data_IF_325321204743
#
_entry.id   IF_325321204743
#
_cell.length_a   1.000
_cell.length_b   1.000
_cell.length_c   1.000
_cell.angle_alpha   90.00
_cell.angle_beta   90.00
_cell.angle_gamma   90.00
#
_symmetry.space_group_name_H-M   'P 1'
#
loop_
_entity.id
_entity.type
_entity.pdbx_description
1 polymer ?
#
# COMPACT_ATOMS: atom_id res chain seq x y z
N UNK A 1 28.76 61.87 16.40
CA UNK A 1 28.55 60.59 17.14
C UNK A 1 27.66 59.57 15.96
N UNK A 2 28.55 58.41 16.09
CA UNK A 2 28.44 57.56 14.72
C UNK A 2 27.23 56.07 15.39
N UNK A 3 26.52 56.35 14.41
CA UNK A 3 25.32 55.47 14.70
C UNK A 3 25.77 54.31 13.34
N UNK A 4 26.00 52.66 14.38
CA UNK A 4 25.83 51.27 13.17
C UNK A 4 24.80 51.13 13.41
N UNK A 5 24.49 50.47 12.39
CA UNK A 5 23.47 49.51 11.97
C UNK A 5 23.52 48.45 11.84
N UNK A 6 23.35 47.80 12.58
CA UNK A 6 23.53 46.06 12.18
C UNK A 6 22.92 45.40 11.57
N UNK A 7 23.11 44.98 10.35
CA UNK A 7 21.87 43.81 9.77
C UNK A 7 22.28 42.40 10.28
N UNK A 8 21.28 41.79 10.97
CA UNK A 8 21.24 40.44 11.03
C UNK A 8 20.90 40.18 9.88
N UNK A 9 22.11 39.34 9.40
CA UNK A 9 21.55 38.02 8.67
C UNK A 9 21.19 36.73 9.76
N UNK A 10 19.71 36.45 9.30
CA UNK A 10 19.61 35.22 10.14
C UNK A 10 20.08 34.28 8.82
N UNK A 11 21.33 33.88 8.71
CA UNK A 11 21.65 32.10 8.13
C UNK A 11 20.73 31.33 8.66
N UNK A 12 19.59 30.79 7.44
CA UNK A 12 18.97 29.55 7.95
C UNK A 12 19.72 28.43 7.71
N UNK A 13 20.34 27.49 8.89
CA UNK A 13 20.89 26.25 8.74
C UNK A 13 19.82 24.83 8.13
N UNK A 14 20.43 24.30 6.74
CA UNK A 14 19.60 23.36 6.51
C UNK A 14 20.21 22.16 7.41
N UNK A 15 18.76 21.63 8.29
CA UNK A 15 19.21 20.66 9.12
C UNK A 15 19.37 19.58 8.06
N UNK A 16 20.82 19.01 7.65
CA UNK A 16 20.93 17.97 6.73
C UNK A 16 21.27 16.84 7.80
N UNK A 17 19.99 16.53 8.02
CA UNK A 17 20.07 15.32 8.47
C UNK A 17 19.71 13.94 7.69
N UNK A 18 21.17 14.14 6.29
CA UNK A 18 21.12 13.48 5.29
C UNK A 18 22.41 12.35 5.65
N UNK A 19 22.15 11.34 6.41
CA UNK A 19 23.46 10.10 6.63
C UNK A 19 22.82 9.34 5.66
N UNK A 20 23.89 8.51 5.26
CA UNK A 20 23.84 7.52 4.22
C UNK A 20 23.02 6.45 5.21
N UNK A 21 21.66 5.84 4.81
CA UNK A 21 20.75 5.08 6.15
C UNK A 21 21.75 4.06 5.94
N UNK A 22 21.99 2.97 7.59
CA UNK A 22 22.49 1.95 7.41
C UNK A 22 22.28 0.69 6.71
N UNK A 23 22.20 0.45 5.51
CA UNK A 23 21.75 -0.74 4.90
C UNK A 23 22.20 -1.88 4.91
N UNK A 24 21.36 -2.58 5.57
CA UNK A 24 21.86 -4.11 5.55
C UNK A 24 20.97 -5.04 4.32
N UNK A 25 21.55 -6.00 3.64
CA UNK A 25 21.16 -6.50 2.50
C UNK A 25 21.03 -7.77 2.64
N UNK A 26 19.64 -8.44 2.65
CA UNK A 26 19.23 -9.97 2.67
C UNK A 26 18.86 -10.46 1.34
N UNK A 27 20.48 -11.64 0.91
CA UNK A 27 20.24 -11.90 -0.67
C UNK A 27 18.97 -13.40 -0.90
N UNK A 28 18.94 -13.23 -1.55
CA UNK A 28 17.72 -14.55 -1.40
C UNK A 28 18.33 -16.32 -1.02
N UNK A 29 19.30 -16.05 -1.03
CA UNK A 29 20.16 -17.58 -0.57
C UNK A 29 20.02 -17.09 1.00
N UNK A 30 19.94 -16.28 1.79
CA UNK A 30 20.00 -16.20 3.05
C UNK A 30 18.16 -16.57 3.35
N UNK A 31 17.38 -16.02 2.83
CA UNK A 31 16.13 -16.72 3.31
C UNK A 31 15.42 -17.32 2.65
N UNK A 32 16.31 -18.15 1.91
CA UNK A 32 15.95 -19.60 0.94
C UNK A 32 14.30 -19.18 0.10
N UNK A 33 14.13 -18.56 -0.38
CA UNK A 33 13.18 -18.00 -1.28
C UNK A 33 13.13 -17.70 -2.38
N UNK A 34 11.78 -16.88 -3.34
CA UNK A 34 11.97 -16.23 -4.16
C UNK A 34 12.52 -15.22 -4.21
N UNK A 35 13.26 -14.31 -5.06
CA UNK A 35 14.43 -12.94 -5.19
C UNK A 35 13.28 -12.07 -5.50
N UNK A 36 11.16 -11.88 -5.10
CA UNK A 36 10.68 -10.96 -5.58
C UNK A 36 9.59 -10.87 -4.00
N UNK A 37 9.54 -9.78 -3.33
CA UNK A 37 8.73 -9.41 -2.13
C UNK A 37 7.77 -8.56 -2.57
N UNK A 38 6.77 -8.53 -2.49
CA UNK A 38 5.63 -7.88 -2.87
C UNK A 38 4.98 -6.78 -2.03
N UNK A 39 4.92 -7.52 -0.30
CA UNK A 39 4.44 -6.72 0.89
C UNK A 39 5.54 -6.62 1.75
N UNK A 40 5.67 -6.05 2.76
CA UNK A 40 6.27 -5.58 4.04
C UNK A 40 5.08 -5.30 5.09
N UNK A 41 5.22 -5.74 6.24
CA UNK A 41 4.66 -5.75 7.43
C UNK A 41 5.54 -6.27 8.95
N UNK A 42 5.47 -5.06 10.02
CA UNK A 42 6.09 -5.43 11.19
C UNK A 42 4.70 -5.61 12.26
N UNK A 43 4.90 -6.92 13.05
CA UNK A 43 4.36 -6.68 14.34
C UNK A 43 4.43 -5.46 15.43
N UNK A 44 3.77 -5.92 16.53
CA UNK A 44 4.03 -4.98 17.49
C UNK A 44 5.47 -5.62 18.61
N UNK A 45 5.69 -6.77 18.05
CA UNK A 45 6.84 -7.84 18.74
C UNK A 45 7.87 -7.49 17.62
N UNK A 46 7.77 -7.00 16.83
CA UNK A 46 9.38 -6.72 16.24
C UNK A 46 9.71 -7.31 14.98
N UNK A 47 8.73 -8.40 14.80
CA UNK A 47 8.96 -9.56 14.01
C UNK A 47 8.74 -8.70 12.54
N UNK A 48 9.37 -9.25 11.70
CA UNK A 48 9.47 -8.52 9.75
C UNK A 48 8.41 -9.84 9.36
N UNK A 49 7.12 -9.41 8.10
CA UNK A 49 6.94 -9.98 7.53
C UNK A 49 6.94 -9.44 5.92
N UNK A 50 7.03 -10.58 5.05
CA UNK A 50 7.19 -10.40 3.36
C UNK A 50 6.02 -11.11 2.94
N UNK A 51 5.46 -10.96 1.70
CA UNK A 51 4.72 -11.34 1.15
C UNK A 51 5.65 -11.58 -0.03
N UNK A 52 5.63 -12.99 -0.81
CA UNK A 52 6.58 -13.89 -1.87
C UNK A 52 6.50 -14.51 -2.74
N UNK A 53 6.97 -14.82 -3.96
CA UNK A 53 6.48 -15.79 -4.76
C UNK A 53 6.23 -16.75 -4.11
N UNK A 54 6.81 -17.36 -3.13
CA UNK A 54 7.07 -18.79 -2.70
C UNK A 54 6.17 -19.25 -0.97
N UNK A 55 5.66 -17.72 -0.58
CA UNK A 55 4.87 -17.73 0.40
C UNK A 55 4.90 -16.57 1.59
N UNK A 56 4.71 -16.44 2.49
CA UNK A 56 4.87 -15.35 3.97
C UNK A 56 6.28 -16.13 4.09
N UNK A 57 7.18 -14.47 4.38
CA UNK A 57 8.54 -14.86 5.33
C UNK A 57 8.36 -14.24 6.29
N UNK A 58 8.15 -14.94 7.37
CA UNK A 58 8.77 -14.36 8.78
C UNK A 58 10.27 -14.14 8.93
N UNK A 59 10.84 -13.04 9.57
CA UNK A 59 11.83 -12.54 9.99
C UNK A 59 12.00 -11.90 11.22
N UNK A 60 12.96 -12.72 12.13
CA UNK A 60 12.61 -12.50 13.94
C UNK A 60 13.95 -11.84 14.60
N UNK A 61 14.88 -11.58 13.11
CA UNK A 61 16.18 -10.28 13.23
C UNK A 61 17.60 -10.80 13.28
N UNK A 62 17.04 -12.48 13.12
CA UNK A 62 18.11 -13.50 12.74
C UNK A 62 17.84 -14.48 11.60
N UNK A 63 16.69 -14.89 12.05
CA UNK A 63 16.49 -16.36 10.62
C UNK A 63 15.42 -16.17 9.87
N UNK A 64 15.05 -16.44 9.16
CA UNK A 64 14.14 -16.63 8.16
C UNK A 64 12.95 -18.08 8.61
N UNK A 65 12.07 -17.80 8.53
CA UNK A 65 10.84 -18.90 8.06
C UNK A 65 9.98 -18.39 7.28
N UNK A 66 9.87 -19.45 6.40
CA UNK A 66 8.99 -19.63 5.33
C UNK A 66 7.54 -20.70 5.46
N UNK A 67 5.84 -19.91 4.95
CA UNK A 67 4.77 -20.42 5.16
C UNK A 67 4.34 -20.58 4.11
N UNK A 68 4.55 -21.18 3.36
CA UNK A 68 4.15 -21.57 1.89
C UNK A 68 2.42 -21.61 2.13
N UNK A 69 1.24 -20.80 1.21
CA UNK A 69 -0.07 -21.19 1.08
C UNK A 69 -0.12 -22.71 0.68
N UNK A 70 -1.19 -22.97 1.42
CA UNK A 70 -1.62 -24.58 0.77
C UNK A 70 -1.18 -24.64 -0.76
N UNK A 71 -2.14 -24.08 -2.09
CA UNK A 71 -1.90 -23.99 -3.17
C UNK A 71 -0.57 -23.67 -3.15
N UNK A 72 0.44 -23.51 -2.82
CA UNK A 72 1.87 -22.77 -3.19
C UNK A 72 1.90 -22.17 -3.73
N UNK A 73 0.90 -20.98 -3.67
CA UNK A 73 0.82 -19.76 -4.45
C UNK A 73 1.83 -18.44 -3.73
N UNK A 74 2.16 -17.73 -4.46
CA UNK A 74 2.62 -16.55 -3.96
C UNK A 74 1.29 -15.68 -3.32
N UNK A 75 2.49 -14.70 -2.02
CA UNK A 75 1.67 -14.20 -1.20
C UNK A 75 1.97 -12.93 -1.88
N UNK A 76 1.04 -12.09 -2.23
CA UNK A 76 0.71 -10.67 -2.77
C UNK A 76 0.62 -9.72 -1.97
N UNK A 77 -0.35 -10.08 -0.75
CA UNK A 77 -0.87 -9.02 -0.24
C UNK A 77 -0.79 -9.39 1.54
N UNK A 78 -0.10 -8.33 2.43
CA UNK A 78 -0.41 -8.96 3.87
C UNK A 78 -1.39 -7.63 4.46
N UNK A 79 -1.70 -7.95 6.17
CA UNK A 79 -2.18 -7.22 7.31
C UNK A 79 -2.28 -7.83 8.26
N UNK A 80 -1.50 -6.88 8.87
CA UNK A 80 -1.67 -7.80 10.48
C UNK A 80 -2.53 -6.84 11.30
N UNK A 81 -3.26 -7.50 11.99
CA UNK A 81 -4.24 -7.17 13.05
C UNK A 81 -4.03 -8.04 14.48
N UNK A 82 -3.43 -7.50 15.52
CA UNK A 82 -3.09 -8.53 16.66
C UNK A 82 -2.21 -9.42 16.22
N UNK A 83 -2.22 -10.57 16.67
CA UNK A 83 -1.68 -11.85 16.32
C UNK A 83 -1.97 -12.79 15.24
N UNK A 84 -3.11 -11.99 14.43
CA UNK A 84 -3.76 -12.58 12.69
C UNK A 84 -3.00 -11.89 11.72
N UNK A 85 -2.47 -12.81 10.78
CA UNK A 85 -1.73 -12.00 9.47
C UNK A 85 -2.34 -12.38 8.67
N UNK A 86 -3.52 -11.60 8.28
CA UNK A 86 -4.27 -11.66 6.37
C UNK A 86 -3.76 -12.12 5.36
N UNK A 87 -3.38 -12.76 4.54
CA UNK A 87 -2.85 -12.65 3.68
C UNK A 87 -3.35 -13.33 2.43
N UNK A 88 -3.32 -12.64 0.81
CA UNK A 88 -3.95 -12.98 -0.42
C UNK A 88 -3.10 -13.17 -1.21
N UNK A 89 -3.41 -13.72 -2.20
CA UNK A 89 -2.16 -14.40 -3.39
C UNK A 89 -3.16 -14.49 -4.42
N UNK A 90 -2.79 -15.99 -5.16
CA UNK A 90 -3.62 -15.73 -6.73
C UNK A 90 -4.40 -16.30 -5.85
N UNK A 91 -5.73 -16.80 -6.68
CA UNK A 91 -6.82 -17.31 -6.04
C UNK A 91 -6.94 -18.09 -4.61
N UNK A 92 -6.40 -17.82 -3.90
CA UNK A 92 -6.13 -17.94 -2.49
C UNK A 92 -6.34 -16.50 -1.51
N UNK A 93 -6.84 -16.65 -0.09
CA UNK A 93 -7.04 -15.24 0.59
C UNK A 93 -7.20 -16.36 1.76
N UNK A 94 -6.83 -15.92 3.05
CA UNK A 94 -7.21 -16.23 4.02
C UNK A 94 -6.22 -15.44 5.28
N UNK A 95 -6.02 -15.87 6.78
CA UNK A 95 -5.43 -15.55 7.66
C UNK A 95 -4.08 -16.21 7.62
N UNK A 96 -3.05 -15.91 8.57
CA UNK A 96 -2.29 -17.02 9.37
C UNK A 96 -2.66 -16.96 10.34
N UNK A 97 -2.76 -18.31 11.84
CA UNK A 97 -2.73 -17.31 12.52
C UNK A 97 -1.50 -18.63 13.47
N UNK A 98 -0.97 -17.97 15.17
CA UNK A 98 -0.13 -19.17 15.80
C UNK A 98 -0.53 -19.99 16.40
N UNK A 99 -0.59 -21.21 16.15
CA UNK A 99 -1.03 -22.51 17.20
C UNK A 99 -0.10 -22.22 18.38
N UNK A 100 -0.27 -23.44 19.61
CA UNK A 100 -0.09 -23.51 20.86
C UNK A 100 1.54 -23.24 21.06
N UNK A 101 2.51 -23.43 20.15
CA UNK A 101 3.49 -23.76 19.97
C UNK A 101 4.31 -22.23 19.26
N UNK A 102 3.28 -21.27 19.04
CA UNK A 102 3.28 -20.05 18.19
C UNK A 102 4.23 -20.09 16.62
N UNK A 103 3.46 -21.41 16.08
CA UNK A 103 3.90 -21.68 14.65
C UNK A 103 2.63 -21.27 13.69
N UNK A 104 3.10 -20.17 12.79
CA UNK A 104 1.73 -20.04 12.33
C UNK A 104 0.91 -20.92 11.18
N UNK A 105 -0.36 -20.89 11.37
CA UNK A 105 -1.40 -21.96 10.38
C UNK A 105 -2.33 -20.73 10.01
N UNK A 106 -2.01 -21.56 8.57
CA UNK A 106 -2.87 -20.85 7.67
C UNK A 106 -4.29 -21.18 7.56
N UNK A 107 -5.65 -20.04 7.99
CA UNK A 107 -6.97 -20.27 7.50
C UNK A 107 -7.17 -20.10 6.45
N UNK A 108 -7.84 -20.93 5.61
CA UNK A 108 -8.32 -20.45 4.16
C UNK A 108 -9.58 -19.81 3.91
N UNK A 109 -10.37 -18.36 3.39
CA UNK A 109 -11.01 -17.88 3.34
C UNK A 109 -11.90 -17.87 1.89
N UNK A 110 -11.12 -18.51 1.17
CA UNK A 110 -12.00 -18.54 -0.21
C UNK A 110 -13.36 -19.30 -0.43
N UNK A 111 -13.48 -20.30 0.55
CA UNK A 111 -14.62 -21.37 0.18
C UNK A 111 -15.95 -20.58 0.73
N UNK A 112 -15.69 -19.08 1.39
CA UNK A 112 -16.57 -18.76 2.42
C UNK A 112 -17.31 -17.65 1.36
N UNK A 113 -16.59 -17.43 0.27
CA UNK A 113 -17.25 -16.59 -0.96
C UNK A 113 -18.33 -17.51 -2.06
N UNK A 114 -19.02 -16.91 -2.53
CA UNK A 114 -19.94 -17.30 -3.29
C UNK A 114 -19.43 -17.96 -4.22
N UNK A 115 -19.43 -19.06 -5.34
CA UNK A 115 -18.79 -19.51 -6.25
C UNK A 115 -18.96 -18.91 -7.82
N UNK A 116 -19.56 -17.91 -8.03
CA UNK A 116 -19.60 -16.87 -9.00
C UNK A 116 -18.31 -15.80 -8.77
N UNK A 117 -18.47 -15.61 -7.39
CA UNK A 117 -17.11 -14.49 -7.23
C UNK A 117 -15.63 -15.25 -7.16
N UNK A 118 -15.56 -17.10 -7.23
CA UNK A 118 -14.49 -17.18 -6.47
C UNK A 118 -13.39 -17.39 -7.85
N UNK A 119 -13.44 -17.13 -9.04
CA UNK A 119 -12.24 -16.40 -9.69
C UNK A 119 -11.92 -15.21 -9.61
N UNK A 120 -11.01 -14.87 -8.83
CA UNK A 120 -11.20 -12.89 -8.61
C UNK A 120 -9.47 -12.66 -9.07
N UNK A 121 -8.86 -13.66 -9.69
CA UNK A 121 -7.38 -13.68 -10.13
C UNK A 121 -6.16 -13.54 -8.49
N UNK A 122 -5.77 -12.17 -8.16
CA UNK A 122 -5.17 -12.17 -7.49
C UNK A 122 -5.19 -10.40 -6.77
N UNK A 123 -5.27 -11.22 -4.74
CA UNK A 123 -5.55 -10.14 -3.91
C UNK A 123 -4.23 -8.94 -3.99
N UNK A 124 -4.50 -7.94 -4.65
CA UNK A 124 -3.81 -7.06 -4.43
C UNK A 124 -3.29 -6.23 -3.25
N UNK A 125 -4.26 -6.13 -2.61
CA UNK A 125 -4.24 -4.89 -1.31
C UNK A 125 -5.33 -5.58 -0.37
N UNK A 126 -4.86 -5.71 1.13
CA UNK A 126 -5.61 -5.78 2.04
C UNK A 126 -5.68 -4.88 3.31
N UNK A 127 -6.81 -4.55 3.47
CA UNK A 127 -7.09 -3.14 4.35
C UNK A 127 -7.72 -3.51 5.75
N UNK A 128 -7.38 -2.98 6.33
CA UNK A 128 -8.45 -2.97 8.20
C UNK A 128 -9.19 -1.71 7.87
N UNK A 129 -10.49 -2.01 8.38
CA UNK A 129 -11.09 -0.67 7.97
C UNK A 129 -12.45 -1.18 9.35
N UNK A 130 -13.09 -0.02 9.58
CA UNK A 130 -14.11 0.08 10.39
C UNK A 130 -15.07 -0.66 10.37
N UNK A 131 -15.40 -1.73 8.71
CA UNK A 131 -16.22 -2.13 8.76
C UNK A 131 -15.99 -3.65 8.49
N UNK A 132 -14.47 -4.21 8.73
CA UNK A 132 -13.94 -5.36 8.44
C UNK A 132 -12.84 -5.33 7.65
N UNK A 133 -12.47 -6.73 7.26
CA UNK A 133 -11.27 -6.58 6.36
C UNK A 133 -11.31 -6.75 4.85
N UNK A 134 -11.41 -5.70 4.26
CA UNK A 134 -11.26 -5.41 2.91
C UNK A 134 -9.97 -6.13 1.95
N UNK A 135 -10.58 -7.22 1.10
CA UNK A 135 -9.40 -7.74 0.72
C UNK A 135 -9.86 -7.43 -1.11
N UNK A 136 -8.95 -6.76 -1.54
CA UNK A 136 -8.88 -6.35 -2.95
C UNK A 136 -8.34 -6.74 -4.27
N UNK A 137 -9.08 -7.70 -5.13
CA UNK A 137 -8.39 -7.86 -6.66
C UNK A 137 -9.03 -6.88 -7.46
N UNK A 138 -8.44 -6.96 -9.00
CA UNK A 138 -9.23 -6.17 -9.79
C UNK A 138 -10.76 -6.37 -10.20
N UNK A 139 -11.04 -7.22 -9.93
CA UNK A 139 -12.59 -8.03 -10.37
C UNK A 139 -13.23 -7.42 -9.27
N UNK A 140 -13.06 -7.40 -7.67
CA UNK A 140 -13.92 -7.17 -7.05
C UNK A 140 -13.30 -6.71 -5.61
N UNK A 141 -13.97 -6.68 -4.62
CA UNK A 141 -13.69 -5.92 -3.33
C UNK A 141 -14.01 -6.75 -2.39
N UNK A 142 -13.68 -7.95 -1.87
CA UNK A 142 -14.59 -8.12 -0.57
C UNK A 142 -14.39 -7.71 0.96
N UNK A 143 -15.32 -7.57 1.67
CA UNK A 143 -15.67 -7.45 2.70
C UNK A 143 -15.40 -8.50 3.60
N UNK A 144 -14.61 -9.09 4.32
CA UNK A 144 -14.88 -10.28 5.77
C UNK A 144 -14.96 -9.30 6.92
N UNK A 145 -16.29 -9.88 7.51
CA UNK A 145 -16.33 -9.55 9.02
C UNK A 145 -17.88 -10.63 9.50
N UNK A 146 -16.89 -10.87 10.55
CA UNK A 146 -17.85 -11.57 11.30
C UNK A 146 -18.65 -13.24 10.40
N UNK A 147 -16.86 -13.86 10.18
CA UNK A 147 -17.25 -14.96 9.53
C UNK A 147 -17.96 -15.43 8.01
N UNK A 148 -18.28 -13.86 7.10
CA UNK A 148 -19.24 -13.37 6.14
C UNK A 148 -18.13 -12.55 5.22
N UNK A 149 -18.68 -12.86 4.25
CA UNK A 149 -18.32 -11.85 3.29
C UNK A 149 -18.97 -10.82 2.32
N UNK A 150 -18.83 -9.74 1.90
CA UNK A 150 -19.97 -8.70 0.86
C UNK A 150 -18.83 -8.32 0.16
N UNK A 151 -19.48 -8.68 -1.06
CA UNK A 151 -18.82 -8.76 -2.59
C UNK A 151 -19.15 -7.00 -3.26
N UNK A 152 -18.04 -6.19 -3.22
CA UNK A 152 -18.61 -5.33 -4.01
C UNK A 152 -18.02 -5.13 -5.30
N UNK A 153 -18.87 -5.04 -6.81
CA UNK A 153 -18.39 -5.07 -8.12
C UNK A 153 -17.64 -3.87 -8.62
N UNK A 154 -17.25 -3.65 -9.13
CA UNK A 154 -16.40 -2.58 -10.08
C UNK A 154 -17.57 -2.13 -11.10
N UNK A 155 -17.81 -1.16 -11.37
CA UNK A 155 -18.67 -0.41 -12.50
C UNK A 155 -18.12 -0.98 -13.78
N UNK A 156 -16.78 -1.44 -14.29
CA UNK A 156 -15.73 -1.40 -15.24
C UNK A 156 -15.11 -2.81 -14.68
N UNK A 157 -13.37 -2.43 -13.95
CA UNK A 157 -12.25 -3.13 -13.33
C UNK A 157 -11.81 -2.36 -12.52
N UNK A 158 -11.58 -2.69 -11.21
CA UNK A 158 -10.85 -1.90 -10.51
C UNK A 158 -9.56 -1.96 -11.27
N UNK A 159 -8.79 -0.93 -10.52
CA UNK A 159 -7.35 -0.94 -10.52
C UNK A 159 -6.46 -0.88 -9.00
N UNK A 160 -5.89 -0.07 -8.92
CA UNK A 160 -5.24 -0.12 -7.60
C UNK A 160 -6.00 1.15 -6.81
N UNK A 161 -5.67 0.33 -5.02
CA UNK A 161 -6.61 0.76 -4.23
C UNK A 161 -5.85 0.90 -3.03
N UNK A 162 -6.15 2.26 -1.74
CA UNK A 162 -5.45 2.66 -1.28
C UNK A 162 -6.33 2.85 -0.05
N UNK A 163 -5.81 2.69 0.86
CA UNK A 163 -5.97 3.53 2.84
C UNK A 163 -5.38 4.78 3.12
N UNK A 164 -6.49 5.41 2.92
CA UNK A 164 -6.21 6.76 3.13
C UNK A 164 -7.06 7.17 4.60
N UNK A 165 -7.08 7.78 6.20
CA UNK A 165 -7.60 7.94 7.43
C UNK A 165 -8.56 7.34 7.41
N UNK A 166 -8.25 5.76 7.28
CA UNK A 166 -9.10 4.49 7.79
C UNK A 166 -10.22 4.61 6.84
N UNK A 167 -10.54 5.26 5.45
CA UNK A 167 -11.30 5.00 4.14
C UNK A 167 -10.52 4.38 3.30
N UNK A 168 -11.22 3.15 2.28
CA UNK A 168 -10.63 2.58 1.39
C UNK A 168 -11.04 3.77 0.12
N UNK A 169 -9.82 3.79 -0.58
CA UNK A 169 -10.39 4.39 -1.82
C UNK A 169 -10.01 3.70 -2.85
N UNK A 170 -10.48 3.62 -4.08
CA UNK A 170 -10.25 2.57 -5.14
C UNK A 170 -10.35 3.26 -6.27
N UNK A 171 -9.81 2.83 -7.81
CA UNK A 171 -9.95 3.56 -8.98
C UNK A 171 -10.93 2.56 -9.61
N UNK A 172 -11.81 2.61 -10.49
CA UNK A 172 -12.42 1.92 -10.92
C UNK A 172 -12.37 2.85 -12.50
N UNK A 173 -12.05 1.78 -13.58
CA UNK A 173 -11.33 2.35 -14.87
C UNK A 173 -12.30 3.29 -15.15
N UNK A 174 -13.40 3.09 -15.49
CA UNK A 174 -14.18 4.19 -15.99
C UNK A 174 -15.03 5.22 -14.86
N UNK A 175 -15.13 5.06 -13.67
CA UNK A 175 -15.61 6.25 -12.39
C UNK A 175 -14.62 6.88 -11.93
N UNK A 176 -13.50 6.62 -12.30
CA UNK A 176 -12.88 7.03 -11.56
C UNK A 176 -12.36 6.74 -10.12
N UNK A 177 -11.55 7.35 -9.36
CA UNK A 177 -11.50 7.41 -8.09
C UNK A 177 -12.84 7.40 -7.14
N UNK A 178 -12.89 6.64 -6.33
CA UNK A 178 -14.23 6.09 -5.61
C UNK A 178 -13.58 5.92 -3.68
N UNK A 179 -14.72 6.26 -3.21
CA UNK A 179 -14.15 5.91 -1.52
C UNK A 179 -15.53 4.54 -1.42
N UNK A 180 -14.90 3.85 -0.54
CA UNK A 180 -15.94 2.70 0.37
C UNK A 180 -16.48 3.62 1.45
N UNK A 181 -18.29 3.18 1.32
CA UNK A 181 -18.92 3.76 2.49
C UNK A 181 -19.72 2.97 3.31
N UNK A 182 -20.48 3.01 3.80
CA UNK A 182 -21.65 2.09 4.49
C UNK A 182 -22.78 1.74 3.42
N UNK A 183 -22.93 2.68 2.39
CA UNK A 183 -23.54 2.32 1.16
C UNK A 183 -22.93 1.95 -0.18
N UNK A 184 -21.46 1.29 0.12
CA UNK A 184 -20.45 1.01 -1.04
C UNK A 184 -19.82 2.16 -1.64
N UNK A 185 -19.93 1.91 -2.85
CA UNK A 185 -18.43 2.82 -3.52
C UNK A 185 -19.25 3.91 -3.71
N UNK A 186 -19.02 5.40 -3.45
CA UNK A 186 -19.23 6.55 -3.36
C UNK A 186 -17.97 7.24 -4.66
N UNK A 187 -18.35 7.72 -5.77
CA UNK A 187 -17.34 8.29 -6.36
C UNK A 187 -16.79 10.11 -6.32
N UNK A 188 -15.38 9.65 -5.98
CA UNK A 188 -14.89 10.89 -5.32
C UNK A 188 -14.33 12.17 -6.32
N UNK A 189 -13.89 11.31 -7.67
CA UNK A 189 -13.31 12.19 -8.83
C UNK A 189 -13.21 11.60 -9.90
N UNK A 190 -14.13 11.91 -11.00
CA UNK A 190 -13.83 11.64 -12.45
C UNK A 190 -12.67 12.04 -13.41
N UNK A 191 -11.60 12.97 -12.81
CA UNK A 191 -10.73 13.32 -13.44
C UNK A 191 -10.26 12.45 -14.20
N UNK A 192 -9.71 13.01 -15.65
CA UNK A 192 -9.57 12.04 -16.39
C UNK A 192 -7.86 11.15 -16.27
N UNK A 193 -7.26 12.35 -15.32
CA UNK A 193 -6.16 11.30 -14.83
C UNK A 193 -6.14 9.61 -14.62
N UNK A 194 -7.10 9.58 -13.83
CA UNK A 194 -7.66 8.32 -13.12
C UNK A 194 -8.04 7.37 -14.44
N UNK A 195 -7.96 7.59 -15.51
CA UNK A 195 -8.33 6.81 -16.59
C UNK A 195 -6.86 6.53 -17.80
N UNK A 196 -6.39 8.00 -17.40
CA UNK A 196 -5.00 7.75 -18.89
C UNK A 196 -3.67 7.10 -18.24
N UNK A 197 -3.93 7.14 -16.81
CA UNK A 197 -2.50 6.40 -16.26
C UNK A 197 -2.76 5.63 -14.73
N UNK A 198 -1.69 4.92 -14.55
CA UNK A 198 -2.08 3.76 -13.19
C UNK A 198 -1.74 4.83 -11.72
N UNK A 199 -2.43 4.82 -10.82
CA UNK A 199 -2.21 5.96 -9.57
C UNK A 199 -1.38 5.08 -8.89
N UNK A 200 -0.14 5.30 -8.52
CA UNK A 200 0.49 4.42 -7.73
C UNK A 200 0.77 4.88 -6.14
N UNK A 201 0.57 5.88 -5.63
CA UNK A 201 -0.24 6.60 -4.38
C UNK A 201 -1.23 7.08 -4.27
N UNK A 202 -1.58 7.36 -3.06
CA UNK A 202 -2.62 8.27 -2.24
C UNK A 202 -2.50 8.61 -1.26
N UNK A 203 -1.97 9.43 -0.64
CA UNK A 203 -1.32 9.92 0.43
C UNK A 203 -1.88 11.17 1.35
N UNK A 204 -2.16 11.31 2.51
CA UNK A 204 -2.90 12.14 3.46
C UNK A 204 -1.50 13.43 3.18
N UNK A 205 -1.93 14.99 2.85
CA UNK A 205 -1.27 15.66 3.17
C UNK A 205 -2.07 16.82 4.83
N UNK A 206 -0.91 17.28 5.31
CA UNK A 206 -1.75 18.14 6.34
C UNK A 206 -2.48 18.95 6.72
N UNK A 207 -3.01 19.81 5.44
CA UNK A 207 -4.15 20.28 5.12
C UNK A 207 -5.74 19.85 4.76
N UNK A 208 -5.42 18.67 4.71
CA UNK A 208 -6.49 17.49 4.47
C UNK A 208 -6.79 17.32 3.22
N UNK A 209 -5.66 18.15 2.17
CA UNK A 209 -5.83 17.16 1.36
C UNK A 209 -5.32 16.46 0.44
N UNK A 210 -5.14 15.60 -0.37
CA UNK A 210 -4.93 14.33 -0.81
C UNK A 210 -3.75 14.78 -1.84
N UNK A 211 -2.18 14.11 -1.94
CA UNK A 211 -1.66 13.96 -2.61
C UNK A 211 -1.89 12.43 -3.67
N UNK A 212 -2.14 12.62 -4.80
CA UNK A 212 -2.32 11.86 -6.24
C UNK A 212 -1.01 11.67 -6.82
N UNK A 213 -0.27 10.76 -6.29
CA UNK A 213 0.74 10.11 -7.31
C UNK A 213 0.20 9.08 -8.51
N UNK A 214 0.84 9.48 -9.86
CA UNK A 214 0.73 8.54 -11.20
C UNK A 214 1.95 7.87 -11.40
N UNK A 215 1.56 6.85 -12.61
CA UNK A 215 3.14 6.03 -12.87
C UNK A 215 3.81 6.89 -13.68
N UNK A 216 2.80 8.15 -14.60
CA UNK A 216 4.31 8.40 -15.66
C UNK A 216 3.74 9.72 -15.72
N UNK A 217 2.55 10.37 -15.38
CA UNK A 217 1.87 11.95 -15.62
C UNK A 217 2.10 12.87 -14.32
N UNK A 218 3.15 12.39 -13.04
CA UNK A 218 3.90 12.76 -12.04
C UNK A 218 2.72 13.01 -10.93
N UNK A 219 2.85 13.67 -10.13
CA UNK A 219 2.10 13.88 -8.75
C UNK A 219 1.15 15.37 -8.85
N UNK A 220 0.16 14.97 -8.00
CA UNK A 220 -1.24 16.00 -8.39
C UNK A 220 -1.70 16.54 -6.93
N UNK A 221 -1.75 17.04 -6.55
CA UNK A 221 -2.61 17.34 -5.24
C UNK A 221 -4.38 17.51 -5.62
N UNK A 222 -4.65 16.71 -4.82
CA UNK A 222 -6.63 16.78 -5.11
C UNK A 222 -7.33 17.53 -3.49
N UNK A 223 -7.53 18.52 -4.02
CA UNK A 223 -8.24 19.19 -3.23
C UNK A 223 -10.28 19.05 -3.34
N UNK A 224 -11.05 17.81 -2.78
CA UNK A 224 -12.20 17.38 -2.85
C UNK A 224 -12.39 16.34 -4.25
N UNK A 225 -12.73 17.10 -5.30
CA UNK A 225 -12.80 16.33 -6.44
C UNK A 225 -11.76 17.10 -7.63
N UNK A 226 -10.86 18.56 -7.46
CA UNK A 226 -10.21 18.93 -8.22
C UNK A 226 -8.69 18.39 -7.95
N UNK A 227 -7.87 18.39 -9.39
CA UNK A 227 -6.49 17.94 -9.35
C UNK A 227 -5.80 19.33 -9.80
N UNK A 228 -4.60 19.23 -9.27
CA UNK A 228 -3.69 20.29 -9.95
C UNK A 228 -1.91 19.62 -9.62
N UNK A 229 -1.69 20.10 -10.95
CA UNK A 229 -0.39 19.06 -10.79
C UNK A 229 0.50 19.90 -9.25
N UNK A 230 1.47 18.88 -8.95
CA UNK A 230 2.44 19.44 -7.92
C UNK A 230 3.58 20.14 -8.13
N UNK A 231 3.37 21.33 -7.37
CA UNK A 231 4.12 22.37 -7.68
C UNK A 231 5.89 22.36 -6.83
N UNK A 232 6.67 20.95 -7.58
CA UNK A 232 7.59 20.93 -7.18
C UNK A 232 8.73 20.34 -7.92
N UNK A 233 9.94 20.30 -7.48
CA UNK A 233 10.95 20.40 -8.57
C UNK A 233 11.18 18.77 -8.73
N UNK A 234 10.29 17.97 -7.31
CA UNK A 234 10.68 16.27 -7.18
C UNK A 234 9.64 15.64 -8.46
N UNK A 235 8.57 16.83 -8.68
CA UNK A 235 7.28 16.27 -9.72
C UNK A 235 8.34 15.86 -11.27
N UNK A 236 9.03 16.51 -11.63
CA UNK A 236 9.68 16.37 -13.02
C UNK A 236 10.52 15.00 -13.09
N UNK A 237 11.34 14.91 -11.68
CA UNK A 237 12.26 13.42 -11.70
C UNK A 237 10.95 12.62 -11.84
N UNK A 238 9.88 12.36 -10.83
CA UNK A 238 8.54 11.37 -11.17
C UNK A 238 8.37 10.93 -12.32
N UNK A 239 8.37 12.14 -13.25
CA UNK A 239 7.94 11.76 -14.83
C UNK A 239 8.50 11.48 -15.44
N UNK A 240 9.84 11.27 -15.02
CA UNK A 240 11.29 10.78 -15.97
C UNK A 240 10.95 9.62 -15.63
N UNK A 241 10.96 9.13 -14.52
CA UNK A 241 11.48 7.65 -13.54
C UNK A 241 10.53 6.63 -13.36
N UNK A 242 9.72 6.91 -14.02
CA UNK A 242 8.18 6.19 -13.68
C UNK A 242 7.63 5.84 -12.05
N UNK A 243 6.88 6.00 -11.24
CA UNK A 243 6.44 6.16 -10.22
C UNK A 243 6.16 4.71 -10.00
N UNK A 244 6.70 4.08 -8.74
CA UNK A 244 6.01 3.04 -8.26
C UNK A 244 5.55 2.63 -7.11
N UNK A 245 5.73 3.47 -6.00
CA UNK A 245 5.10 4.03 -5.01
C UNK A 245 5.73 5.09 -3.82
N UNK A 246 4.71 5.55 -3.35
CA UNK A 246 4.89 6.34 -2.30
C UNK A 246 4.13 6.37 -0.86
N UNK A 247 5.06 6.76 0.13
CA UNK A 247 4.81 6.74 1.49
C UNK A 247 4.95 8.01 2.61
N UNK A 248 4.02 8.26 3.41
CA UNK A 248 4.36 9.08 4.59
C UNK A 248 5.48 8.83 5.48
N UNK A 249 6.21 9.92 5.52
CA UNK A 249 7.07 9.71 6.77
C UNK A 249 6.82 10.42 7.81
N UNK A 250 7.52 10.00 8.78
CA UNK A 250 7.27 11.18 10.28
C UNK A 250 7.71 12.69 9.68
N UNK A 251 7.04 13.77 10.55
CA UNK A 251 7.38 15.19 9.82
C UNK A 251 6.81 15.39 9.04
N UNK A 252 5.88 14.97 7.96
CA UNK A 252 5.10 15.49 6.90
C UNK A 252 5.66 15.23 5.38
N UNK A 253 7.18 14.37 5.67
CA UNK A 253 7.70 14.17 4.89
C UNK A 253 7.31 12.56 4.28
N UNK A 254 7.40 12.71 2.92
CA UNK A 254 7.40 11.73 1.75
C UNK A 254 8.46 10.92 0.76
N UNK A 255 8.59 9.66 0.43
CA UNK A 255 9.15 9.11 -0.07
C UNK A 255 8.44 8.07 -1.37
N UNK A 256 9.48 8.48 -1.98
CA UNK A 256 8.60 7.79 -3.78
C UNK A 256 9.84 6.88 -4.29
N UNK A 257 9.15 5.72 -4.40
CA UNK A 257 10.07 4.56 -5.02
C UNK A 257 9.88 4.65 -6.74
N UNK A 258 10.67 4.83 -7.30
CA UNK A 258 10.43 5.06 -8.57
C UNK A 258 11.36 3.67 -9.47
N UNK A 259 10.50 3.07 -10.57
CA UNK A 259 11.30 1.96 -11.52
C UNK A 259 12.55 1.90 -11.65
N UNK A 260 13.27 3.31 -11.79
CA UNK A 260 14.17 3.35 -13.06
C UNK A 260 15.42 4.33 -11.94
N UNK A 261 15.18 5.26 -10.92
CA UNK A 261 15.62 5.79 -10.37
C UNK A 261 15.87 5.90 -8.81
N UNK A 262 15.39 4.39 -8.21
CA UNK A 262 15.04 4.34 -6.64
C UNK A 262 14.37 5.61 -6.34
N UNK A 263 14.72 6.05 -5.02
CA UNK A 263 13.79 6.74 -3.62
C UNK A 263 14.87 8.30 -3.65
#
# INVERSE_FOLDING_TARGET
MLVFIGISFSAGAQIKDVGLPFINNYPKNIYNASNQNWCIAQNKKGFMYFGNNDGLLEFDGKYWTLFPLPGKTIVRSILIKGDTIFAGGFEEMGYFLPDADGKLQFTNLSDLIPDYFRSYDEIWKIYGTGSGIAFQSFRNLFIYKNGKFTVIEPFTSFSQSFLVNGIVYIVDRKRGLQRLTRRGLETVSTHPVFQRTEIRCLLPMADGTLMVGTSTEGIYIMNASDLQPWASPVNSNIRLHELYTGITLQGNFYAFGTVQNGV
#
